data_IF_780567653552
#
_entry.id   IF_780567653552
#
_cell.length_a   1.000
_cell.length_b   1.000
_cell.length_c   1.000
_cell.angle_alpha   90.00
_cell.angle_beta   90.00
_cell.angle_gamma   90.00
#
_symmetry.space_group_name_H-M   'P 1'
#
loop_
_entity.id
_entity.type
_entity.pdbx_description
1 polymer ?
#
# COMPACT_ATOMS: atom_id res chain seq x y z
N UNK A 1 8.06 -23.90 14.04
CA UNK A 1 6.97 -23.71 13.28
C UNK A 1 5.83 -24.50 12.95
N UNK A 2 4.53 -24.36 13.31
CA UNK A 2 4.05 -25.49 12.57
C UNK A 2 3.45 -25.72 11.11
N UNK A 3 4.13 -26.94 10.59
CA UNK A 3 3.98 -26.71 9.37
C UNK A 3 2.66 -26.86 8.31
N UNK A 4 3.35 -27.50 7.02
CA UNK A 4 1.84 -27.11 5.94
C UNK A 4 0.53 -27.56 6.59
N UNK A 5 0.64 -28.66 7.16
CA UNK A 5 -0.67 -28.76 7.83
C UNK A 5 -2.15 -28.08 8.16
N UNK A 6 -1.50 -27.05 8.58
CA UNK A 6 -2.10 -25.50 9.25
C UNK A 6 -2.92 -25.27 8.23
N UNK A 7 -2.32 -24.71 6.71
CA UNK A 7 -3.19 -24.76 5.51
C UNK A 7 -4.61 -25.10 5.11
N UNK A 8 -4.78 -26.41 5.87
CA UNK A 8 -5.97 -26.81 5.48
C UNK A 8 -7.28 -26.41 6.50
N UNK A 9 -7.16 -24.97 7.27
CA UNK A 9 -7.85 -24.68 8.57
C UNK A 9 -8.21 -23.34 7.77
N UNK A 10 -9.45 -22.53 7.49
CA UNK A 10 -9.70 -21.11 7.91
C UNK A 10 -8.93 -19.95 8.68
N UNK A 11 -8.41 -20.64 10.19
CA UNK A 11 -7.84 -19.97 11.05
C UNK A 11 -6.30 -20.07 10.36
N UNK A 12 -5.76 -21.01 10.23
CA UNK A 12 -3.95 -21.54 9.57
C UNK A 12 -3.89 -20.51 8.39
N UNK A 13 -4.85 -20.59 7.56
CA UNK A 13 -4.77 -19.79 6.31
C UNK A 13 -4.89 -18.03 6.51
N UNK A 14 -5.60 -17.99 7.49
CA UNK A 14 -5.82 -16.27 8.46
C UNK A 14 -4.38 -16.01 9.06
N UNK A 15 -4.15 -16.82 9.58
CA UNK A 15 -2.58 -17.26 10.38
C UNK A 15 -1.57 -16.37 9.58
N UNK A 16 -1.76 -17.64 8.29
CA UNK A 16 -0.24 -17.32 7.60
C UNK A 16 -0.70 -15.85 6.96
N UNK A 17 -1.40 -15.60 6.33
CA UNK A 17 -1.71 -14.53 5.82
C UNK A 17 -1.38 -13.00 6.87
N UNK A 18 -1.78 -13.16 7.63
CA UNK A 18 -1.48 -11.88 9.04
C UNK A 18 -0.19 -12.13 9.45
N UNK A 19 1.20 -12.93 9.38
CA UNK A 19 2.36 -13.02 9.49
C UNK A 19 2.64 -12.46 8.77
N UNK A 20 2.42 -13.04 7.07
CA UNK A 20 3.18 -12.05 5.94
C UNK A 20 2.78 -11.18 5.55
N UNK A 21 1.90 -10.48 6.21
CA UNK A 21 1.41 -8.72 6.32
C UNK A 21 2.09 -8.16 7.03
N UNK A 22 2.41 -9.10 8.48
CA UNK A 22 3.14 -7.81 9.12
C UNK A 22 4.63 -7.96 8.85
N UNK A 23 5.19 -9.14 8.37
CA UNK A 23 6.43 -8.93 7.48
C UNK A 23 6.50 -8.55 6.65
N UNK A 24 5.47 -8.04 5.80
CA UNK A 24 5.68 -7.16 4.51
C UNK A 24 5.90 -5.64 5.36
N UNK A 25 5.16 -5.09 6.29
CA UNK A 25 5.00 -3.57 6.96
C UNK A 25 6.63 -3.55 7.53
N UNK A 26 7.42 -4.87 8.20
CA UNK A 26 8.31 -4.40 8.28
C UNK A 26 9.63 -4.55 7.61
N UNK A 27 9.64 -4.88 6.22
CA UNK A 27 10.12 -5.07 5.09
C UNK A 27 10.37 -3.96 4.42
N UNK A 28 9.14 -3.11 4.62
CA UNK A 28 8.93 -2.17 3.44
C UNK A 28 9.34 -0.89 4.76
N UNK A 29 8.83 -1.04 5.69
CA UNK A 29 9.37 0.52 6.64
C UNK A 29 10.75 0.41 6.95
N UNK A 30 11.43 -0.91 7.26
CA UNK A 30 13.13 -1.00 7.52
C UNK A 30 13.57 -0.76 5.89
N UNK A 31 13.42 -0.82 4.99
CA UNK A 31 13.98 -0.99 3.65
C UNK A 31 14.92 -1.86 3.70
N UNK A 32 14.58 -3.27 4.37
CA UNK A 32 15.20 -4.41 4.55
C UNK A 32 14.73 -5.61 3.94
N UNK A 33 15.17 -6.59 2.73
CA UNK A 33 15.00 -7.80 2.08
C UNK A 33 14.28 -8.62 3.43
N UNK A 34 13.66 -9.40 3.34
CA UNK A 34 13.31 -10.30 4.17
C UNK A 34 14.57 -11.67 3.79
N UNK A 35 14.75 -11.74 4.97
CA UNK A 35 16.11 -12.90 5.61
C UNK A 35 16.26 -14.06 4.27
N UNK A 36 14.72 -14.52 4.32
CA UNK A 36 14.99 -15.92 3.24
C UNK A 36 14.51 -15.42 1.52
N UNK A 37 14.77 -14.36 1.65
CA UNK A 37 14.62 -14.14 0.08
C UNK A 37 12.86 -13.75 -0.34
N UNK A 38 12.46 -13.10 -1.25
CA UNK A 38 11.19 -13.03 -1.48
C UNK A 38 10.19 -14.53 -1.85
N UNK A 39 11.08 -15.08 -2.65
CA UNK A 39 10.70 -16.10 -3.66
C UNK A 39 10.16 -17.09 -2.30
N UNK A 40 10.83 -17.31 -1.25
CA UNK A 40 11.13 -18.23 0.30
C UNK A 40 9.69 -17.79 0.52
N UNK A 41 9.43 -16.22 0.28
CA UNK A 41 8.09 -15.92 1.30
C UNK A 41 6.76 -16.29 0.17
N UNK A 42 7.00 -16.06 -0.40
CA UNK A 42 5.58 -16.89 -1.82
C UNK A 42 5.49 -17.68 -2.47
N UNK A 43 6.64 -19.02 -2.07
CA UNK A 43 6.34 -20.39 -2.75
C UNK A 43 5.18 -21.28 -1.70
N UNK A 44 4.52 -21.03 -0.86
CA UNK A 44 3.63 -22.00 -0.51
C UNK A 44 2.08 -20.91 -0.61
N UNK A 45 2.13 -20.12 -2.16
CA UNK A 45 0.79 -19.06 -1.62
C UNK A 45 0.02 -19.50 -3.04
N UNK A 46 0.09 -21.17 -3.37
CA UNK A 46 -0.71 -20.88 -4.72
C UNK A 46 -2.25 -21.13 -5.10
N UNK A 47 -2.74 -21.06 -3.89
CA UNK A 47 -4.14 -20.64 -3.93
C UNK A 47 -4.26 -19.38 -4.79
N UNK A 48 -3.84 -18.30 -4.40
CA UNK A 48 -3.95 -16.73 -4.59
C UNK A 48 -2.44 -16.31 -5.50
N UNK A 49 -2.68 -16.56 -6.68
CA UNK A 49 -1.46 -15.97 -7.73
C UNK A 49 -1.79 -14.68 -7.84
N UNK A 50 -2.93 -13.77 -7.64
CA UNK A 50 -2.79 -12.33 -7.51
C UNK A 50 -1.97 -11.69 -6.06
N UNK A 51 -2.66 -12.20 -4.83
CA UNK A 51 -1.92 -11.78 -3.88
C UNK A 51 -0.30 -12.03 -3.72
N UNK A 52 0.19 -13.29 -4.57
CA UNK A 52 1.05 -13.86 -4.39
C UNK A 52 2.24 -12.74 -5.11
N UNK A 53 1.52 -12.50 -6.35
CA UNK A 53 2.46 -11.49 -7.23
C UNK A 53 2.73 -10.15 -6.68
N UNK A 54 1.54 -9.21 -5.76
CA UNK A 54 2.02 -8.19 -5.24
C UNK A 54 2.43 -8.03 -4.40
N UNK A 55 2.48 -9.24 -3.35
CA UNK A 55 3.52 -9.33 -2.07
C UNK A 55 5.02 -9.65 -2.77
N UNK A 56 5.00 -10.00 -3.79
CA UNK A 56 6.69 -10.16 -4.18
C UNK A 56 6.87 -8.42 -4.80
N UNK A 57 6.17 -8.06 -5.58
CA UNK A 57 6.01 -6.47 -5.78
C UNK A 57 6.65 -5.50 -4.66
N UNK A 58 5.80 -5.68 -3.40
CA UNK A 58 6.00 -5.25 -2.54
C UNK A 58 7.36 -5.09 -1.60
N UNK A 59 8.04 -6.35 -2.06
CA UNK A 59 9.49 -6.77 -1.22
C UNK A 59 10.50 -5.98 -2.00
N UNK A 60 9.94 -6.44 -3.55
CA UNK A 60 11.11 -5.31 -4.80
C UNK A 60 10.86 -4.07 -4.53
N UNK A 61 9.68 -3.54 -3.87
CA UNK A 61 10.09 -2.28 -3.34
C UNK A 61 10.78 -1.94 -2.26
N UNK A 62 10.90 -2.90 -1.39
CA UNK A 62 11.87 -2.47 -0.34
C UNK A 62 13.29 -3.00 -0.43
N UNK A 63 13.45 -3.41 -1.52
CA UNK A 63 14.75 -4.46 -1.81
C UNK A 63 15.50 -2.81 -2.87
N UNK A 64 14.53 -2.26 -3.59
CA UNK A 64 15.07 -1.29 -4.09
C UNK A 64 15.51 0.17 -3.44
N UNK A 65 13.98 0.52 -2.35
CA UNK A 65 13.97 1.57 -1.23
C UNK A 65 15.94 1.36 -0.25
N UNK A 66 16.22 0.11 -0.10
CA UNK A 66 17.33 -0.08 0.55
C UNK A 66 18.52 0.50 -0.17
N UNK A 67 18.45 -0.39 -1.69
CA UNK A 67 19.62 -0.05 -2.76
C UNK A 67 19.62 0.94 -2.98
N UNK A 68 18.71 1.92 -3.09
CA UNK A 68 18.44 3.18 -3.35
C UNK A 68 19.25 4.12 -2.17
N UNK A 69 18.81 4.27 -1.14
CA UNK A 69 19.03 4.43 0.29
C UNK A 69 20.68 4.34 0.61
N UNK A 70 21.43 2.75 0.59
CA UNK A 70 23.01 2.77 0.42
C UNK A 70 23.86 3.36 -0.53
N UNK A 71 23.02 3.60 -1.98
CA UNK A 71 23.60 4.53 -2.97
C UNK A 71 23.76 6.14 -2.29
N UNK A 72 23.11 6.88 -2.14
CA UNK A 72 22.80 7.70 -1.79
C UNK A 72 23.97 8.64 -0.60
N UNK A 73 23.72 7.58 0.50
CA UNK A 73 24.51 7.91 1.78
C UNK A 73 25.36 7.61 1.63
N UNK A 74 26.20 6.49 1.10
CA UNK A 74 28.05 6.22 0.54
C UNK A 74 28.42 6.24 -0.11
N UNK A 75 27.74 6.88 -1.72
CA UNK A 75 28.60 7.74 -2.72
C UNK A 75 28.73 8.97 -2.86
N UNK A 76 29.76 9.78 -3.36
CA UNK A 76 29.66 10.86 -3.95
C UNK A 76 28.95 11.04 -5.69
N UNK A 77 28.46 12.00 -5.71
CA UNK A 77 28.24 12.28 -7.19
C UNK A 77 29.52 12.13 -8.08
N UNK A 78 28.93 11.16 -8.91
CA UNK A 78 29.85 10.96 -10.60
C UNK A 78 29.55 9.96 -11.20
N UNK A 79 29.68 10.11 -12.39
CA UNK A 79 29.25 9.43 -13.66
C UNK A 79 28.68 7.92 -13.84
N UNK A 80 29.72 7.22 -12.87
CA UNK A 80 28.93 5.71 -12.59
C UNK A 80 28.02 5.52 -11.58
N UNK A 81 27.81 6.41 -10.36
CA UNK A 81 26.92 6.62 -9.37
C UNK A 81 25.42 6.63 -9.75
N UNK A 82 25.78 8.24 -10.86
CA UNK A 82 24.67 8.31 -11.64
C UNK A 82 23.96 7.58 -12.31
N UNK A 83 24.61 6.68 -13.08
CA UNK A 83 24.53 5.81 -13.81
C UNK A 83 23.62 4.56 -12.68
N UNK A 84 24.14 4.03 -12.14
CA UNK A 84 23.17 3.21 -11.00
C UNK A 84 21.72 3.93 -10.28
N UNK A 85 22.07 5.22 -10.18
CA UNK A 85 20.87 5.75 -9.51
C UNK A 85 19.55 5.74 -10.53
N UNK A 86 20.18 5.76 -11.94
CA UNK A 86 19.25 6.08 -13.60
C UNK A 86 18.92 4.33 -13.38
N UNK A 87 19.62 3.45 -13.75
CA UNK A 87 19.05 2.25 -13.50
C UNK A 87 18.15 1.99 -12.23
N UNK A 88 17.82 2.40 -11.09
CA UNK A 88 17.09 2.08 -10.42
C UNK A 88 15.80 2.71 -10.21
N UNK A 89 15.70 4.73 -11.24
CA UNK A 89 14.70 4.82 -11.44
C UNK A 89 14.11 3.80 -12.60
N UNK A 90 14.77 3.43 -13.41
CA UNK A 90 13.73 2.94 -14.52
C UNK A 90 13.09 1.28 -14.12
N UNK A 91 14.01 0.55 -13.14
CA UNK A 91 13.71 -0.39 -12.59
C UNK A 91 11.91 0.20 -11.58
N UNK A 92 12.14 0.90 -10.49
CA UNK A 92 11.12 1.42 -10.25
C UNK A 92 9.59 1.97 -10.97
N UNK A 93 10.26 2.54 -11.98
CA UNK A 93 8.96 2.69 -13.17
C UNK A 93 8.47 1.50 -13.60
N UNK A 94 9.57 0.24 -13.75
CA UNK A 94 9.00 -0.99 -14.18
C UNK A 94 8.10 -1.53 -13.31
N UNK A 95 8.18 -1.39 -11.77
CA UNK A 95 7.66 -2.18 -10.87
C UNK A 95 6.31 -1.42 -10.53
N UNK A 96 5.99 -0.22 -11.27
CA UNK A 96 5.01 0.78 -11.79
C UNK A 96 3.62 0.27 -12.27
N UNK A 97 4.49 -0.24 -13.80
CA UNK A 97 3.92 -1.01 -14.58
C UNK A 97 3.54 -2.23 -14.32
N UNK A 98 3.77 -2.71 -13.49
CA UNK A 98 3.62 -4.13 -12.44
C UNK A 98 2.50 -3.85 -11.67
N UNK A 99 2.35 -3.08 -10.82
CA UNK A 99 1.12 -2.82 -10.32
C UNK A 99 0.12 -2.48 -10.69
N UNK A 100 0.00 -1.61 -11.98
CA UNK A 100 -1.12 -1.30 -12.44
C UNK A 100 -1.60 -2.34 -13.93
N UNK A 101 -0.64 -3.23 -14.10
CA UNK A 101 -1.32 -4.48 -14.65
C UNK A 101 -1.84 -5.23 -13.58
N UNK A 102 -1.55 -5.49 -12.36
CA UNK A 102 -2.25 -6.22 -11.38
C UNK A 102 -3.23 -6.07 -10.78
N UNK A 103 -3.73 -4.25 -10.77
CA UNK A 103 -4.71 -3.45 -10.84
C UNK A 103 -5.97 -3.64 -11.58
N UNK A 104 -5.65 -3.93 -12.70
CA UNK A 104 -6.37 -4.06 -13.78
C UNK A 104 -7.28 -5.89 -13.30
N UNK A 105 -6.30 -6.78 -12.81
CA UNK A 105 -7.26 -7.67 -12.48
C UNK A 105 -8.00 -7.82 -10.90
N UNK A 106 -7.89 -6.86 -10.21
CA UNK A 106 -8.49 -6.72 -8.67
C UNK A 106 -9.84 -6.06 -9.49
N UNK A 107 -10.73 -6.68 -8.56
CA UNK A 107 -12.42 -5.54 -8.16
C UNK A 107 -12.15 -5.14 -6.57
N UNK A 108 -12.60 -3.78 -7.23
CA UNK A 108 -13.58 -2.77 -5.84
C UNK A 108 -14.26 -1.98 -5.79
N UNK A 109 -15.45 -1.57 -6.00
CA UNK A 109 -16.33 -0.74 -5.90
C UNK A 109 -16.57 0.19 -4.83
N UNK A 110 -16.57 1.93 -5.92
CA UNK A 110 -17.27 2.87 -5.19
C UNK A 110 -18.23 2.84 -5.09
N UNK A 111 -19.30 3.17 -3.93
CA UNK A 111 -20.09 3.02 -3.36
C UNK A 111 -20.70 4.39 -2.91
N UNK A 112 -19.71 5.30 -2.33
CA UNK A 112 -20.60 6.68 -2.10
C UNK A 112 -19.47 7.61 -2.45
N UNK A 113 -19.58 9.11 -2.61
CA UNK A 113 -19.17 10.61 -2.63
C UNK A 113 -19.67 11.07 -1.65
N UNK A 114 -18.51 11.10 -0.68
CA UNK A 114 -18.97 12.23 0.77
C UNK A 114 -18.45 13.37 0.92
N UNK A 115 -19.34 14.40 0.48
CA UNK A 115 -19.18 15.84 -0.11
C UNK A 115 -19.51 16.79 1.23
N UNK A 116 -20.79 16.06 1.75
CA UNK A 116 -20.81 16.87 3.14
C UNK A 116 -20.07 16.91 4.69
N UNK A 117 -19.29 17.69 4.91
CA UNK A 117 -19.13 17.43 6.67
C UNK A 117 -19.94 18.16 7.13
N UNK A 118 -20.74 17.82 8.11
CA UNK A 118 -21.65 18.40 9.20
C UNK A 118 -21.04 19.76 9.94
N UNK A 119 -21.73 20.93 9.49
CA UNK A 119 -20.80 22.19 9.63
C UNK A 119 -19.37 22.55 9.54
N UNK A 120 -19.17 21.89 8.38
CA UNK A 120 -17.61 21.93 8.38
C UNK A 120 -16.84 21.67 9.00
N UNK A 121 -17.06 20.63 10.16
CA UNK A 121 -16.46 20.38 11.29
C UNK A 121 -16.17 18.64 10.86
N UNK A 122 -14.99 18.45 10.33
CA UNK A 122 -13.92 17.31 9.84
C UNK A 122 -14.02 16.23 10.97
N UNK A 123 -13.95 17.00 12.09
CA UNK A 123 -13.66 16.22 13.62
C UNK A 123 -15.20 15.63 14.14
N UNK A 124 -16.25 16.02 13.28
CA UNK A 124 -17.92 15.10 13.56
C UNK A 124 -18.30 14.75 11.91
N UNK A 125 -17.54 14.14 10.86
CA UNK A 125 -17.56 13.82 10.04
C UNK A 125 -17.51 12.08 10.71
N UNK A 126 -18.75 11.03 10.04
CA UNK A 126 -18.18 9.72 10.21
C UNK A 126 -17.10 9.17 9.29
N UNK A 127 -16.99 9.56 8.17
CA UNK A 127 -15.85 9.37 7.09
C UNK A 127 -15.49 10.62 6.54
N UNK A 128 -13.92 10.38 6.26
CA UNK A 128 -13.25 11.26 5.80
C UNK A 128 -14.21 11.83 4.33
N UNK A 129 -13.81 12.65 3.96
CA UNK A 129 -14.78 13.51 2.76
C UNK A 129 -13.80 12.88 1.50
N UNK A 130 -14.72 12.79 0.48
CA UNK A 130 -14.39 11.77 -0.37
C UNK A 130 -15.06 11.08 -0.87
N UNK A 131 -14.27 9.92 -1.68
CA UNK A 131 -14.69 8.59 -2.04
C UNK A 131 -14.89 7.51 -0.95
N UNK A 132 -15.75 6.71 -0.95
CA UNK A 132 -15.52 5.23 -0.15
C UNK A 132 -16.03 4.68 -1.35
N UNK A 133 -14.75 3.22 -0.96
CA UNK A 133 -14.38 2.23 -1.65
C UNK A 133 -15.24 0.78 -0.57
N UNK A 134 -15.40 -0.01 -1.41
CA UNK A 134 -15.94 -1.29 -1.00
C UNK A 134 -14.99 -2.44 -1.85
N UNK A 135 -14.40 -3.73 -0.52
CA UNK A 135 -14.14 -4.88 -1.25
C UNK A 135 -14.37 -6.28 -1.48
N UNK A 136 -14.37 -7.43 -1.74
CA UNK A 136 -14.63 -8.15 -1.48
C UNK A 136 -14.24 -8.94 -0.56
N UNK A 137 -13.32 -8.47 0.59
CA UNK A 137 -12.93 -8.50 2.06
C UNK A 137 -11.62 -8.18 2.23
N UNK A 138 -11.50 -8.36 3.59
CA UNK A 138 -10.38 -7.49 4.38
C UNK A 138 -8.46 -7.74 3.86
N UNK A 139 -8.77 -8.83 3.41
CA UNK A 139 -7.19 -9.19 2.93
C UNK A 139 -7.20 -8.37 1.79
N UNK A 140 -7.85 -8.49 0.66
CA UNK A 140 -8.27 -8.04 -0.93
C UNK A 140 -8.10 -6.61 -0.31
N UNK A 141 -8.79 -5.80 0.67
CA UNK A 141 -8.52 -4.25 0.86
C UNK A 141 -7.25 -4.31 1.38
N UNK A 142 -5.87 -5.19 2.63
CA UNK A 142 -5.26 -5.07 2.55
C UNK A 142 -3.96 -5.31 1.41
N UNK A 143 -4.58 -5.76 0.46
CA UNK A 143 -2.81 -6.15 -0.63
C UNK A 143 -3.35 -5.26 -1.32
N UNK A 144 -4.44 -4.13 -1.99
CA UNK A 144 -4.43 -3.10 -2.38
C UNK A 144 -4.03 -1.33 -1.22
N UNK A 145 -4.05 -2.10 -0.08
CA UNK A 145 -3.41 -0.92 0.90
C UNK A 145 -1.77 -0.94 0.97
N UNK A 146 -1.45 -2.28 0.82
CA UNK A 146 -0.08 -2.57 0.92
C UNK A 146 0.69 -1.99 -0.48
N UNK A 147 -0.15 -2.19 -1.81
CA UNK A 147 0.52 -2.14 -3.38
C UNK A 147 0.41 -0.67 -3.44
N UNK A 148 -0.83 0.33 -2.33
CA UNK A 148 -0.81 2.01 -2.53
C UNK A 148 0.37 2.25 -2.30
N UNK A 149 1.10 1.75 -0.69
CA UNK A 149 2.04 2.24 0.17
C UNK A 149 2.98 2.25 -0.81
N UNK A 150 3.37 0.99 -1.37
CA UNK A 150 4.85 0.61 -2.29
C UNK A 150 4.54 1.62 -3.34
N UNK A 151 3.70 1.80 -3.90
CA UNK A 151 3.61 3.37 -4.87
C UNK A 151 3.85 4.61 -4.43
N UNK A 152 3.38 4.51 -3.20
CA UNK A 152 3.88 6.12 -2.67
C UNK A 152 5.48 5.65 -2.73
N UNK A 153 5.56 4.83 -2.19
CA UNK A 153 7.47 4.79 -1.93
C UNK A 153 8.16 4.46 -3.53
N UNK A 154 7.44 4.00 -4.40
CA UNK A 154 7.99 4.07 -5.90
C UNK A 154 7.98 5.28 -6.33
N UNK A 155 6.75 6.65 -5.92
CA UNK A 155 6.79 7.76 -6.20
C UNK A 155 8.14 8.33 -5.28
N UNK A 156 8.33 8.27 -4.48
CA UNK A 156 9.59 8.88 -3.76
C UNK A 156 11.13 8.39 -4.24
N UNK A 157 11.18 7.34 -4.65
CA UNK A 157 12.00 6.62 -5.44
C UNK A 157 12.57 7.25 -6.45
N UNK A 158 11.74 7.45 -7.10
CA UNK A 158 11.58 7.85 -8.50
C UNK A 158 11.98 9.83 -8.39
N UNK A 159 11.12 10.39 -7.84
CA UNK A 159 12.03 11.61 -6.81
C UNK A 159 13.25 12.27 -6.75
N UNK A 160 13.67 11.14 -5.64
CA UNK A 160 14.73 11.28 -5.23
C UNK A 160 16.05 10.61 -6.46
N UNK A 161 15.55 9.77 -7.37
CA UNK A 161 16.58 9.89 -8.20
C UNK A 161 16.54 11.04 -9.23
N UNK A 162 15.29 11.50 -9.52
CA UNK A 162 15.18 12.39 -10.71
C UNK A 162 15.64 13.83 -9.97
N UNK A 163 16.06 13.75 -8.75
CA UNK A 163 16.45 14.94 -7.59
C UNK A 163 17.98 14.88 -7.58
N UNK A 164 18.51 13.56 -7.79
CA UNK A 164 20.03 13.43 -7.83
C UNK A 164 20.83 13.79 -9.29
N UNK A 165 19.65 13.27 -10.43
CA UNK A 165 20.22 13.31 -11.18
C UNK A 165 20.32 14.44 -12.49
N UNK A 166 19.04 15.40 -12.13
CA UNK A 166 19.65 16.85 -12.78
C UNK A 166 20.15 18.09 -11.58
N UNK A 167 20.69 17.64 -10.37
CA UNK A 167 21.37 18.66 -9.92
C UNK A 167 22.12 19.08 -10.79
N UNK A 168 22.83 20.49 -10.33
CA UNK A 168 21.94 21.33 -9.41
C UNK A 168 20.75 21.97 -9.46
N UNK A 169 20.10 21.68 -10.86
CA UNK A 169 18.92 22.08 -11.42
C UNK A 169 17.42 21.40 -10.46
N UNK A 170 16.75 22.68 -10.20
CA UNK A 170 15.25 22.25 -9.35
C UNK A 170 14.72 21.20 -9.93
N UNK A 171 14.80 20.36 -9.13
CA UNK A 171 14.15 18.59 -9.57
C UNK A 171 12.13 18.89 -9.79
N UNK A 172 11.75 19.50 -9.01
CA UNK A 172 10.44 19.87 -8.48
C UNK A 172 9.87 20.36 -10.15
N UNK A 173 10.80 20.92 -11.28
CA UNK A 173 10.62 21.03 -12.53
C UNK A 173 10.12 19.96 -13.47
N UNK A 174 10.82 18.56 -13.42
CA UNK A 174 10.96 17.49 -14.07
C UNK A 174 9.58 17.22 -14.27
N UNK A 175 9.32 16.32 -15.37
CA UNK A 175 8.04 15.57 -15.31
C UNK A 175 7.92 14.29 -14.47
N UNK A 176 9.46 13.58 -14.40
CA UNK A 176 9.31 12.78 -13.09
C UNK A 176 8.59 12.89 -11.79
N UNK A 177 8.75 14.42 -11.85
CA UNK A 177 8.32 14.77 -10.06
C UNK A 177 6.77 15.11 -10.41
N UNK A 178 6.31 15.79 -11.82
CA UNK A 178 5.04 15.82 -11.80
C UNK A 178 4.14 14.80 -11.83
N UNK A 179 4.98 13.83 -12.61
CA UNK A 179 3.97 12.67 -12.70
C UNK A 179 3.96 11.71 -11.60
N UNK A 180 4.89 11.81 -10.44
CA UNK A 180 4.66 10.78 -9.28
C UNK A 180 4.26 11.77 -8.09
N UNK A 181 4.60 13.01 -7.56
CA UNK A 181 3.48 14.07 -6.94
C UNK A 181 2.18 13.41 -7.39
N UNK A 182 1.75 13.89 -8.28
CA UNK A 182 -0.19 13.57 -8.38
C UNK A 182 -0.05 11.71 -8.44
N UNK A 183 0.56 11.14 -8.62
CA UNK A 183 0.32 9.59 -8.75
C UNK A 183 0.43 9.24 -7.25
N UNK A 184 1.27 9.69 -6.44
CA UNK A 184 1.25 9.50 -4.88
C UNK A 184 0.39 10.33 -4.17
N UNK A 185 -0.32 11.71 -4.85
CA UNK A 185 -1.87 12.03 -4.30
C UNK A 185 -2.86 11.24 -4.29
N UNK A 186 -3.09 10.60 -5.57
CA UNK A 186 -3.59 10.02 -6.02
C UNK A 186 -3.89 7.89 -5.31
N UNK A 187 -2.60 7.55 -4.40
CA UNK A 187 -2.70 7.08 -3.99
C UNK A 187 -2.95 6.99 -2.69
N UNK A 188 -2.52 7.93 -2.10
CA UNK A 188 -3.23 8.47 -0.84
C UNK A 188 -4.78 8.57 -0.45
N UNK A 189 -5.84 9.10 -1.47
CA UNK A 189 -6.90 9.52 -1.72
C UNK A 189 -7.47 7.64 -1.83
N UNK A 190 -6.66 7.00 -2.57
CA UNK A 190 -7.15 5.44 -2.36
C UNK A 190 -7.30 4.63 -1.53
N UNK A 191 -6.34 5.05 -0.19
CA UNK A 191 -5.82 4.86 1.17
C UNK A 191 -7.20 5.08 1.67
N UNK A 192 -7.34 6.39 1.85
CA UNK A 192 -8.39 6.99 2.54
C UNK A 192 -9.67 6.37 2.39
N UNK A 193 -10.24 6.44 1.23
CA UNK A 193 -11.06 5.93 0.55
C UNK A 193 -11.57 4.17 1.34
N UNK A 194 -10.70 3.51 1.35
CA UNK A 194 -10.72 2.23 1.69
C UNK A 194 -10.58 2.00 3.38
N UNK A 195 -10.85 3.29 4.19
CA UNK A 195 -10.71 3.00 5.79
C UNK A 195 -12.47 3.00 6.13
N UNK A 196 -13.04 3.77 5.52
CA UNK A 196 -14.51 3.05 5.74
C UNK A 196 -14.80 1.27 5.89
N UNK A 197 -14.57 0.88 4.47
CA UNK A 197 -14.50 -0.46 4.80
C UNK A 197 -13.87 -1.18 5.78
N UNK A 198 -12.65 -1.17 6.17
CA UNK A 198 -12.16 -1.60 7.04
C UNK A 198 -12.56 -1.37 8.39
N UNK A 199 -13.17 -0.48 8.87
CA UNK A 199 -14.16 -0.06 9.77
C UNK A 199 -15.77 -0.73 9.51
N UNK A 200 -15.55 -1.38 8.78
CA UNK A 200 -17.16 -2.04 8.55
C UNK A 200 -18.26 -1.75 8.00
N UNK A 201 -17.75 -0.55 7.36
CA UNK A 201 -18.98 0.27 6.08
C UNK A 201 -19.27 -0.55 5.29
N UNK A 202 -20.51 -0.91 5.04
CA UNK A 202 -21.27 -1.93 4.23
C UNK A 202 -22.35 -1.15 3.34
N UNK A 203 -23.01 -2.15 2.24
CA UNK A 203 -24.46 -1.95 1.52
C UNK A 203 -25.35 -2.44 2.74
N UNK A 204 -26.61 -1.72 2.93
CA UNK A 204 -27.81 -2.36 3.40
C UNK A 204 -28.31 -3.25 1.97
N UNK A 205 -29.78 -3.84 2.13
CA UNK A 205 -30.44 -4.56 1.63
C UNK A 205 -31.00 -3.84 0.43
N UNK A 206 -31.26 -2.12 0.95
CA UNK A 206 -31.61 -1.06 -0.38
C UNK A 206 -30.33 -0.51 -1.07
N UNK A 207 -29.54 -0.70 -1.05
CA UNK A 207 -27.89 -0.49 -1.39
C UNK A 207 -27.34 1.06 -0.78
N UNK A 208 -27.60 1.04 0.98
CA UNK A 208 -27.88 2.66 1.24
C UNK A 208 -26.26 2.03 1.91
N UNK A 209 -25.35 3.02 2.29
CA UNK A 209 -24.33 2.85 2.71
C UNK A 209 -24.26 3.45 4.35
N UNK A 210 -24.00 2.23 5.05
CA UNK A 210 -24.68 2.11 6.53
C UNK A 210 -22.81 1.51 7.41
N UNK A 211 -22.52 2.59 8.80
CA UNK A 211 -21.56 2.29 9.25
C UNK A 211 -21.91 0.49 9.81
N UNK A 212 -20.79 -0.44 10.25
CA UNK A 212 -21.26 -1.77 10.90
C UNK A 212 -21.84 -1.77 12.07
N UNK A 213 -22.65 -2.63 12.63
CA UNK A 213 -22.99 -2.62 13.95
C UNK A 213 -21.37 -2.43 15.20
N UNK A 214 -21.26 -2.20 15.76
CA UNK A 214 -19.98 -2.27 16.73
C UNK A 214 -20.08 -3.31 17.30
N UNK A 215 -21.61 -4.08 17.84
CA UNK A 215 -22.27 -4.93 18.93
C UNK A 215 -22.54 -6.03 18.11
N UNK A 216 -22.94 -6.63 17.12
CA UNK A 216 -23.50 -7.09 16.37
C UNK A 216 -22.15 -8.27 16.15
N UNK A 217 -21.30 -9.29 17.45
CA UNK A 217 -20.54 -9.75 17.30
C UNK A 217 -21.66 -10.93 17.15
N UNK A 218 -21.56 -12.13 16.45
CA UNK A 218 -22.01 -13.19 16.26
C UNK A 218 -21.06 -14.23 16.15
N UNK A 219 -19.59 -13.55 15.57
CA UNK A 219 -18.10 -14.03 15.69
C UNK A 219 -16.95 -12.86 16.89
N UNK A 220 -17.07 -13.63 17.95
CA UNK A 220 -16.08 -12.88 18.90
C UNK A 220 -14.71 -12.39 18.42
N UNK A 221 -14.47 -12.52 16.70
CA UNK A 221 -13.23 -12.08 15.69
C UNK A 221 -13.20 -11.32 14.89
N UNK A 222 -14.74 -10.38 15.28
CA UNK A 222 -14.96 -9.17 14.22
C UNK A 222 -14.32 -8.76 13.76
N UNK A 223 -14.64 -8.74 12.24
CA UNK A 223 -13.68 -7.78 10.82
C UNK A 223 -13.21 -6.57 11.35
N UNK A 224 -13.57 -5.54 12.40
CA UNK A 224 -13.44 -4.00 12.61
C UNK A 224 -12.00 -4.55 13.55
N UNK A 225 -11.75 -5.49 14.37
CA UNK A 225 -10.40 -5.27 14.60
C UNK A 225 -9.23 -5.60 13.70
N UNK A 226 -9.70 -6.69 13.14
CA UNK A 226 -8.50 -6.92 12.08
C UNK A 226 -8.47 -5.93 10.96
N UNK A 227 -9.73 -4.86 10.33
CA UNK A 227 -9.64 -4.50 9.57
C UNK A 227 -8.42 -2.95 10.05
N UNK A 228 -8.76 -2.62 11.54
CA UNK A 228 -8.09 -1.52 12.34
C UNK A 228 -6.94 -1.76 12.22
N UNK A 229 -6.14 -3.15 12.57
CA UNK A 229 -4.93 -3.54 12.30
C UNK A 229 -4.18 -3.28 10.82
N UNK A 230 -5.07 -3.36 9.79
CA UNK A 230 -4.46 -3.57 8.76
C UNK A 230 -4.51 -2.39 8.19
N UNK A 231 -5.42 -1.21 9.03
CA UNK A 231 -5.18 0.00 7.92
C UNK A 231 -4.39 0.85 9.08
N UNK A 232 -3.76 0.78 10.06
CA UNK A 232 -2.72 1.35 11.16
C UNK A 232 -1.36 1.92 10.31
N UNK A 233 -1.35 0.91 9.75
CA UNK A 233 0.62 1.04 8.67
C UNK A 233 -0.25 1.60 7.39
N UNK A 234 -0.88 1.63 6.80
CA UNK A 234 -1.05 2.47 5.38
C UNK A 234 -1.10 4.08 5.82
N UNK A 235 -2.24 4.44 6.98
CA UNK A 235 -2.57 5.14 7.40
C UNK A 235 -1.53 5.78 8.31
N UNK A 236 -0.10 5.48 8.90
CA UNK A 236 1.06 6.04 9.05
C UNK A 236 1.46 6.40 7.88
N UNK A 237 1.90 5.58 6.93
CA UNK A 237 2.39 5.17 5.71
C UNK A 237 1.88 7.04 5.08
N UNK A 238 0.89 7.40 5.08
CA UNK A 238 0.33 8.60 4.41
C UNK A 238 0.45 9.45 5.44
N UNK A 239 0.81 9.55 6.64
CA UNK A 239 0.83 10.57 7.56
C UNK A 239 2.01 11.25 7.47
N UNK A 240 3.08 9.66 6.88
CA UNK A 240 4.51 10.51 7.32
C UNK A 240 5.12 10.63 5.22
N UNK A 241 3.63 10.91 4.56
CA UNK A 241 4.39 10.85 3.32
C UNK A 241 4.62 12.80 2.62
N UNK A 242 5.39 13.56 2.22
CA UNK A 242 5.63 14.55 1.56
C UNK A 242 4.59 14.77 0.77
N UNK A 243 3.86 14.07 0.50
CA UNK A 243 3.16 13.98 -1.08
C UNK A 243 1.65 14.41 -0.52
N UNK A 244 1.24 14.77 0.82
CA UNK A 244 0.23 15.25 1.63
C UNK A 244 -0.07 16.58 1.39
N UNK A 245 -0.69 17.12 0.45
CA UNK A 245 -1.24 18.44 0.69
C UNK A 245 -2.20 19.03 2.13
N UNK A 246 -1.63 20.41 2.45
CA UNK A 246 -1.80 20.97 3.25
C UNK A 246 -3.54 20.97 3.41
#
# INVERSE_FOLDING_TARGET
>A
MRGKKQLRTKVGVALFQSVRGQMLVNCLSSSKTPMLGADWWCADSQKDEGTTFVNRLNLQVAELRGDLNRILMSHPRSPETTELVTEIMHRALELEQEYQRWEETQTKQTVAWVDNIPGGDITKADVCPGRVDLYPEVFACSAWNFSRVSRIFIAAIVIRCAAWTCYPVDYQTTPEYAQMSRMGQEMICDIIASIPFMFGWHLDAEGRLKPGDPMSGNDATGVKALGGVYAIWPLLSVSCSDLTTD
#
